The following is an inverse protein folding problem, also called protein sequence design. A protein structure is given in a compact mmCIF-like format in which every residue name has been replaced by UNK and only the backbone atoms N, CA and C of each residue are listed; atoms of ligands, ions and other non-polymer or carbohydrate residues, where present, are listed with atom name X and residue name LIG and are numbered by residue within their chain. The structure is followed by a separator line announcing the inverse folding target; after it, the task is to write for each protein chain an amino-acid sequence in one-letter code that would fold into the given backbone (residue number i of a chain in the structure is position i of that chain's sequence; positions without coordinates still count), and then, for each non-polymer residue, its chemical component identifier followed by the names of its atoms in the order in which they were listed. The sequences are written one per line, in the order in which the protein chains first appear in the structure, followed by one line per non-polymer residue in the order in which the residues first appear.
data_IF_194611194933
#
_entry.id   IF_194611194933
#
_cell.length_a   1.000
_cell.length_b   1.000
_cell.length_c   1.000
_cell.angle_alpha   90.00
_cell.angle_beta   90.00
_cell.angle_gamma   90.00
#
_symmetry.space_group_name_H-M   'P 1'
#
loop_
_entity.id
_entity.type
_entity.pdbx_description
1 polymer ?
#
# COMPACT_ATOMS: atom_id res chain seq x y z
N UNK A 1 -12.03 44.25 -17.52
CA UNK A 1 -13.05 43.85 -17.36
C UNK A 1 -12.73 42.68 -17.10
N UNK A 2 -12.55 41.85 -15.92
CA UNK A 2 -12.11 40.39 -15.31
C UNK A 2 -13.12 39.40 -16.16
N UNK A 3 -12.71 38.74 -17.21
CA UNK A 3 -13.09 37.87 -17.94
C UNK A 3 -13.02 36.62 -17.05
N UNK A 4 -14.18 35.62 -16.54
CA UNK A 4 -14.04 34.44 -15.80
C UNK A 4 -14.42 33.52 -17.13
N UNK A 5 -13.96 32.62 -17.44
CA UNK A 5 -14.34 31.46 -18.44
C UNK A 5 -14.74 30.81 -17.99
N UNK A 6 -14.61 30.35 -16.23
CA UNK A 6 -15.61 29.25 -15.44
C UNK A 6 -16.69 29.51 -15.14
N UNK A 7 -16.94 31.56 -14.60
CA UNK A 7 -17.76 32.13 -14.42
C UNK A 7 -18.82 32.03 -15.16
N UNK A 8 -18.12 32.28 -16.91
CA UNK A 8 -18.86 32.16 -18.19
C UNK A 8 -19.83 31.04 -18.07
N UNK A 9 -20.02 29.16 -17.94
CA UNK A 9 -20.45 28.25 -17.90
C UNK A 9 -21.35 27.65 -16.45
N UNK A 10 -20.16 28.36 -15.31
CA UNK A 10 -20.69 28.02 -13.98
C UNK A 10 -22.16 27.64 -13.96
N UNK A 11 -23.19 28.47 -14.35
CA UNK A 11 -24.51 28.46 -14.07
C UNK A 11 -25.23 27.47 -14.59
N UNK A 12 -24.56 26.80 -16.27
CA UNK A 12 -25.22 25.86 -16.90
C UNK A 12 -24.56 24.11 -16.46
N UNK A 13 -24.04 24.19 -15.06
CA UNK A 13 -22.87 23.34 -14.67
C UNK A 13 -23.29 22.51 -13.50
N UNK A 14 -24.25 23.11 -12.57
CA UNK A 14 -24.45 22.32 -11.56
C UNK A 14 -23.95 21.05 -11.88
N UNK A 15 -24.69 20.14 -12.52
CA UNK A 15 -24.81 19.23 -12.43
C UNK A 15 -23.49 18.18 -13.24
N UNK A 16 -22.36 18.58 -13.17
CA UNK A 16 -21.38 18.00 -14.38
C UNK A 16 -19.85 18.59 -13.40
N UNK A 17 -19.74 18.80 -12.56
CA UNK A 17 -18.67 19.06 -11.85
C UNK A 17 -17.99 18.07 -10.90
N UNK A 18 -16.57 17.39 -12.29
CA UNK A 18 -15.96 15.93 -12.03
C UNK A 18 -14.30 16.42 -11.47
N UNK A 19 -14.33 17.55 -11.66
CA UNK A 19 -12.40 17.86 -11.42
C UNK A 19 -12.89 18.54 -9.92
N UNK A 20 -11.85 17.91 -9.05
CA UNK A 20 -12.48 18.44 -7.66
C UNK A 20 -10.71 18.86 -7.41
N UNK A 21 -9.46 17.88 -7.62
CA UNK A 21 -8.16 17.80 -7.16
C UNK A 21 -7.33 18.68 -9.14
N UNK A 22 -5.94 18.78 -8.62
CA UNK A 22 -5.03 18.96 -9.57
C UNK A 22 -5.03 17.89 -10.28
N UNK A 23 -4.71 16.95 -10.03
CA UNK A 23 -4.60 15.17 -10.66
C UNK A 23 -5.39 15.15 -10.78
N UNK A 24 -7.00 15.62 -11.17
CA UNK A 24 -7.82 15.34 -12.06
C UNK A 24 -7.93 16.32 -12.99
N UNK A 25 -7.39 17.05 -12.86
CA UNK A 25 -7.96 18.32 -13.81
C UNK A 25 -6.46 17.80 -14.58
N UNK A 26 -5.21 17.53 -14.25
CA UNK A 26 -4.35 17.35 -15.05
C UNK A 26 -4.18 15.76 -16.09
N UNK A 27 -5.21 14.98 -15.27
CA UNK A 27 -5.57 13.41 -16.34
C UNK A 27 -6.23 14.23 -17.37
N UNK A 28 -7.54 14.79 -17.03
CA UNK A 28 -8.53 15.01 -17.93
C UNK A 28 -8.12 16.21 -19.28
N UNK A 29 -7.01 17.54 -18.86
CA UNK A 29 -6.46 18.17 -19.80
C UNK A 29 -5.53 17.01 -20.54
N UNK A 30 -5.00 16.10 -20.10
CA UNK A 30 -3.91 15.37 -21.00
C UNK A 30 -4.64 14.53 -21.65
N UNK A 31 -6.01 13.66 -21.53
CA UNK A 31 -6.42 12.89 -22.22
C UNK A 31 -7.11 13.53 -23.62
N UNK A 32 -7.81 15.23 -23.03
CA UNK A 32 -7.58 16.13 -24.46
C UNK A 32 -7.08 15.99 -25.47
N UNK A 33 -5.28 16.65 -24.56
CA UNK A 33 -4.47 16.55 -25.85
C UNK A 33 -4.17 15.80 -26.50
N UNK A 34 -3.54 14.42 -25.82
CA UNK A 34 -3.47 13.20 -26.56
C UNK A 34 -4.34 13.11 -27.30
N UNK A 35 -5.89 12.97 -27.31
CA UNK A 35 -6.75 13.02 -28.44
C UNK A 35 -6.08 13.97 -29.67
N UNK A 36 -5.99 14.56 -29.09
CA UNK A 36 -5.76 15.86 -30.10
C UNK A 36 -3.91 15.13 -30.94
N UNK A 37 -3.48 14.89 -30.16
CA UNK A 37 -1.79 14.29 -30.81
C UNK A 37 -2.28 12.86 -31.57
N UNK A 38 -3.22 12.27 -31.17
CA UNK A 38 -3.24 10.57 -31.45
C UNK A 38 -3.98 10.51 -32.99
N UNK A 39 -4.61 11.42 -33.03
CA UNK A 39 -5.21 11.63 -34.41
C UNK A 39 -4.90 12.66 -35.39
N UNK A 40 -3.94 13.10 -35.15
CA UNK A 40 -3.26 14.33 -36.09
C UNK A 40 -4.03 15.47 -36.46
N UNK A 41 -5.28 15.75 -35.02
CA UNK A 41 -6.36 16.45 -35.76
C UNK A 41 -5.85 18.27 -35.67
N UNK A 42 -6.02 18.55 -36.71
CA UNK A 42 -5.85 20.21 -37.31
C UNK A 42 -6.90 20.89 -36.69
N UNK A 43 -6.93 21.05 -35.39
CA UNK A 43 -7.73 22.03 -34.59
C UNK A 43 -7.13 23.54 -33.93
N UNK A 44 -8.71 23.83 -33.50
CA UNK A 44 -8.17 25.54 -32.59
C UNK A 44 -8.04 24.61 -30.94
N UNK A 45 -6.85 24.75 -30.63
CA UNK A 45 -6.64 24.10 -29.26
C UNK A 45 -6.34 25.76 -28.28
N UNK A 46 -6.95 25.90 -27.11
CA UNK A 46 -6.93 26.50 -26.54
C UNK A 46 -6.36 25.69 -25.00
N UNK A 47 -5.24 26.68 -24.52
CA UNK A 47 -4.62 25.91 -23.22
C UNK A 47 -4.72 26.59 -22.38
N UNK A 48 -4.56 27.25 -21.24
CA UNK A 48 -4.34 27.76 -20.13
C UNK A 48 -3.88 27.15 -18.76
N UNK A 49 -2.74 27.44 -18.47
CA UNK A 49 -2.05 26.98 -17.33
C UNK A 49 -1.37 28.32 -16.36
N UNK A 50 -0.85 27.68 -15.06
CA UNK A 50 -1.08 29.17 -13.84
C UNK A 50 0.48 29.70 -14.56
N UNK A 51 1.22 29.32 -14.99
CA UNK A 51 2.42 29.62 -15.67
C UNK A 51 3.24 29.57 -16.59
N UNK A 52 3.99 30.43 -17.16
CA UNK A 52 4.86 29.93 -18.54
C UNK A 52 6.25 28.84 -18.17
N UNK A 53 6.74 28.70 -17.44
CA UNK A 53 7.30 27.89 -16.85
C UNK A 53 6.56 26.24 -16.78
N UNK A 54 5.96 26.15 -16.64
CA UNK A 54 4.89 24.88 -16.65
C UNK A 54 4.83 24.35 -18.49
N UNK A 55 4.52 25.57 -18.97
CA UNK A 55 4.74 24.95 -20.56
C UNK A 55 6.14 24.09 -20.88
N UNK A 56 7.49 25.23 -20.61
CA UNK A 56 8.69 24.68 -20.54
C UNK A 56 8.93 23.40 -20.02
N UNK A 57 8.30 22.96 -18.99
CA UNK A 57 8.54 21.75 -18.45
C UNK A 57 7.83 20.35 -19.05
N UNK A 58 6.89 21.19 -20.00
CA UNK A 58 6.61 20.00 -20.89
C UNK A 58 6.58 20.53 -22.61
N UNK A 59 7.88 20.93 -22.84
CA UNK A 59 8.64 21.47 -24.28
C UNK A 59 8.12 20.60 -25.08
N UNK A 60 8.16 19.14 -25.22
CA UNK A 60 8.08 18.02 -26.06
C UNK A 60 6.81 17.83 -26.49
N UNK A 61 5.74 17.62 -25.35
CA UNK A 61 4.13 17.54 -25.50
C UNK A 61 3.66 19.04 -26.63
N UNK A 62 4.30 19.77 -25.98
CA UNK A 62 3.98 21.59 -27.06
C UNK A 62 4.21 21.61 -27.87
N UNK A 63 5.92 21.17 -28.31
CA UNK A 63 6.78 21.14 -29.61
C UNK A 63 5.26 20.12 -30.59
N UNK A 64 5.17 19.40 -30.32
CA UNK A 64 4.21 18.11 -30.80
C UNK A 64 2.64 19.06 -31.36
N UNK A 65 2.50 19.87 -30.57
CA UNK A 65 0.87 20.37 -30.13
C UNK A 65 1.07 21.13 -31.33
N UNK A 66 2.26 22.21 -31.77
CA UNK A 66 2.35 23.27 -32.35
C UNK A 66 2.80 22.92 -33.85
N UNK A 67 2.91 21.74 -34.26
CA UNK A 67 3.39 20.65 -35.31
C UNK A 67 1.88 20.27 -36.26
N UNK A 68 1.25 19.55 -35.02
CA UNK A 68 -0.20 19.20 -35.40
C UNK A 68 -1.63 20.10 -35.78
N UNK A 69 -1.54 20.93 -34.77
CA UNK A 69 -2.61 21.76 -34.65
C UNK A 69 -2.85 22.79 -35.43
N UNK A 70 -3.82 23.66 -36.42
CA UNK A 70 -4.05 24.56 -37.08
C UNK A 70 -3.17 26.14 -36.25
N UNK A 71 -3.85 26.37 -35.05
CA UNK A 71 -3.53 27.23 -34.21
C UNK A 71 -3.51 26.34 -32.60
N UNK A 72 -2.18 26.74 -31.77
CA UNK A 72 -2.16 26.97 -30.21
C UNK A 72 -2.65 28.18 -29.51
N UNK A 73 -3.33 28.81 -29.24
CA UNK A 73 -2.65 29.61 -28.05
C UNK A 73 -2.77 29.03 -26.56
N UNK A 74 -1.39 29.59 -25.79
CA UNK A 74 -1.08 29.25 -24.60
C UNK A 74 -0.98 30.28 -23.70
N UNK A 75 -2.02 30.52 -22.75
CA UNK A 75 -2.14 31.12 -21.59
C UNK A 75 -1.58 31.32 -20.59
N UNK A 76 -0.94 31.92 -19.39
CA UNK A 76 -0.20 31.82 -18.64
C UNK A 76 0.33 33.03 -18.06
N UNK A 77 1.01 32.87 -16.88
CA UNK A 77 1.59 34.20 -16.03
C UNK A 77 3.25 34.04 -16.69
N UNK A 78 3.47 35.60 -17.00
CA UNK A 78 5.31 35.13 -17.69
C UNK A 78 5.90 35.63 -16.11
N UNK A 79 5.87 34.43 -15.94
CA UNK A 79 7.31 34.18 -14.65
C UNK A 79 8.38 33.95 -15.69
N UNK A 80 8.63 33.54 -16.52
CA UNK A 80 9.63 33.54 -17.59
C UNK A 80 9.42 34.27 -18.86
N UNK A 81 10.03 34.39 -19.82
CA UNK A 81 10.10 34.88 -21.29
C UNK A 81 9.62 33.66 -21.69
N UNK A 82 8.64 34.15 -22.49
CA UNK A 82 7.73 33.89 -23.61
C UNK A 82 8.46 32.21 -24.33
N UNK A 83 8.02 31.34 -24.29
CA UNK A 83 8.88 30.17 -24.74
C UNK A 83 8.65 30.15 -26.02
N UNK A 84 9.36 29.52 -26.52
CA UNK A 84 9.80 30.06 -28.18
C UNK A 84 9.78 28.52 -29.09
N UNK A 85 8.31 28.34 -28.92
CA UNK A 85 7.89 26.79 -29.37
C UNK A 85 7.40 27.27 -30.88
N UNK A 86 7.81 26.39 -32.24
CA UNK A 86 7.19 26.81 -33.33
C UNK A 86 5.16 26.66 -33.13
N UNK A 87 4.48 26.84 -33.91
CA UNK A 87 3.12 27.17 -33.67
C UNK A 87 2.51 27.13 -32.39
N UNK A 88 2.93 27.61 -31.80
CA UNK A 88 1.93 28.13 -30.51
C UNK A 88 2.35 29.62 -30.43
N UNK A 89 0.85 30.24 -29.75
CA UNK A 89 1.19 32.01 -29.51
C UNK A 89 0.92 31.99 -28.18
N UNK A 90 1.97 32.32 -27.35
CA UNK A 90 2.02 32.84 -25.97
C UNK A 90 1.22 34.07 -25.59
N UNK A 91 -0.07 34.51 -24.82
CA UNK A 91 -0.45 34.71 -24.85
C UNK A 91 -0.76 35.07 -22.64
N UNK A 92 0.17 36.24 -22.48
CA UNK A 92 0.12 36.75 -21.33
C UNK A 92 -0.96 37.03 -20.04
N UNK A 93 -0.82 36.63 -18.83
CA UNK A 93 -1.91 36.54 -18.10
C UNK A 93 -1.24 37.53 -17.35
N UNK A 94 -2.40 38.90 -16.67
CA UNK A 94 -1.88 39.73 -15.51
C UNK A 94 -1.63 39.09 -14.28
N UNK A 95 -1.09 39.24 -13.33
CA UNK A 95 -1.16 38.30 -12.13
C UNK A 95 -2.11 39.32 -11.45
N UNK A 96 -2.71 38.47 -10.71
CA UNK A 96 -4.08 38.48 -9.53
C UNK A 96 -4.98 38.46 -10.91
N UNK A 97 -5.35 38.53 -11.87
CA UNK A 97 -6.14 38.30 -12.71
C UNK A 97 -7.64 36.71 -12.02
N UNK A 98 -8.67 37.16 -12.60
CA UNK A 98 -9.26 35.70 -12.39
C UNK A 98 -9.03 34.72 -13.46
N UNK A 99 -8.11 34.98 -14.78
CA UNK A 99 -7.86 33.98 -15.19
C UNK A 99 -6.54 33.01 -14.97
N UNK A 100 -5.77 33.65 -13.77
CA UNK A 100 -4.57 33.09 -13.50
C UNK A 100 -5.26 32.33 -12.49
N UNK A 101 -6.45 31.94 -11.66
CA UNK A 101 -6.60 31.03 -11.03
C UNK A 101 -7.36 29.92 -12.19
N UNK A 102 -7.70 30.08 -13.41
CA UNK A 102 -8.11 29.29 -14.28
C UNK A 102 -7.74 28.52 -14.84
N UNK A 103 -7.91 26.92 -15.09
CA UNK A 103 -7.32 26.27 -15.80
C UNK A 103 -7.71 25.56 -16.68
N UNK A 104 -7.59 25.52 -18.15
CA UNK A 104 -9.26 25.00 -19.17
C UNK A 104 -7.70 24.53 -20.02
N UNK A 105 -8.44 23.84 -21.37
CA UNK A 105 -8.39 22.79 -22.35
C UNK A 105 -9.20 23.09 -23.24
N UNK A 106 -8.92 23.69 -24.03
CA UNK A 106 -10.88 23.99 -25.03
C UNK A 106 -9.64 23.39 -26.48
N UNK A 107 -11.09 22.35 -26.75
CA UNK A 107 -10.97 21.94 -28.38
C UNK A 107 -11.87 22.71 -29.53
N UNK A 108 -11.88 23.02 -30.56
CA UNK A 108 -12.75 23.45 -31.27
C UNK A 108 -12.66 23.48 -32.72
N UNK A 109 -12.92 22.09 -33.27
CA UNK A 109 -13.27 22.29 -34.99
C UNK A 109 -14.44 21.21 -35.39
N UNK A 110 -14.82 21.13 -36.73
CA UNK A 110 -15.36 20.50 -37.45
C UNK A 110 -15.99 18.83 -36.88
N UNK A 111 -14.64 18.60 -36.54
CA UNK A 111 -14.59 16.54 -36.41
C UNK A 111 -14.75 16.62 -35.14
N UNK A 112 -13.71 17.67 -34.27
CA UNK A 112 -14.05 17.03 -32.56
C UNK A 112 -14.28 18.46 -31.66
N UNK A 113 -15.02 18.31 -30.88
CA UNK A 113 -15.39 19.47 -29.76
C UNK A 113 -15.23 19.14 -28.24
N UNK A 114 -14.26 20.20 -27.77
CA UNK A 114 -14.54 19.63 -26.21
C UNK A 114 -13.96 20.85 -25.56
N UNK A 115 -14.35 20.56 -24.32
CA UNK A 115 -13.62 21.96 -23.06
C UNK A 115 -13.73 20.83 -21.75
N UNK A 116 -12.64 21.86 -20.91
CA UNK A 116 -12.52 21.55 -19.34
C UNK A 116 -11.91 23.09 -19.02
N UNK A 117 -12.76 23.35 -18.12
CA UNK A 117 -12.65 24.72 -17.06
C UNK A 117 -12.61 24.62 -16.14
N UNK A 118 -11.41 24.82 -15.19
CA UNK A 118 -11.61 24.68 -13.69
C UNK A 118 -10.80 25.23 -12.93
N UNK A 119 -11.45 26.59 -11.84
CA UNK A 119 -11.13 27.42 -11.05
C UNK A 119 -10.35 26.71 -9.76
N UNK A 120 -9.22 27.17 -9.47
CA UNK A 120 -8.76 27.06 -8.05
C UNK A 120 -9.52 27.24 -6.97
N UNK A 121 -9.76 27.06 -5.54
CA UNK A 121 -10.74 26.86 -4.60
C UNK A 121 -9.96 27.21 -3.43
N UNK A 122 -10.03 29.00 -3.05
CA UNK A 122 -8.92 29.00 -1.81
C UNK A 122 -9.76 28.15 -0.36
N UNK A 123 -9.48 27.13 0.27
CA UNK A 123 -9.57 26.32 1.03
C UNK A 123 -9.12 27.62 2.45
N UNK A 124 -10.47 27.56 3.23
CA UNK A 124 -10.40 28.96 4.61
C UNK A 124 -9.33 28.58 5.86
N UNK A 125 -8.74 27.58 5.46
CA UNK A 125 -7.48 26.63 6.61
C UNK A 125 -6.34 26.95 6.01
N UNK A 126 -5.83 27.74 6.97
CA UNK A 126 -4.25 27.70 6.30
C UNK A 126 -3.01 26.79 6.35
N UNK A 127 -3.70 25.48 6.49
CA UNK A 127 -2.32 24.24 5.94
C UNK A 127 -2.10 24.27 4.74
N UNK A 128 -0.99 24.30 4.27
CA UNK A 128 -1.05 23.84 2.48
C UNK A 128 -1.34 21.79 2.39
N UNK A 129 -2.46 22.23 2.46
CA UNK A 129 -3.63 21.12 1.90
C UNK A 129 -3.64 21.59 0.36
N UNK A 130 -3.65 20.33 -0.15
CA UNK A 130 -3.71 20.59 -1.94
C UNK A 130 -4.68 21.07 -2.68
N UNK A 131 -4.34 22.15 -3.84
CA UNK A 131 -5.25 23.11 -3.90
C UNK A 131 -6.12 22.61 -4.84
N UNK A 132 -7.77 22.82 -3.80
CA UNK A 132 -9.18 22.35 -4.36
C UNK A 132 -9.45 22.64 -5.77
N UNK A 133 -10.04 22.57 -6.99
CA UNK A 133 -10.31 22.76 -8.12
C UNK A 133 -11.70 22.57 -7.98
N UNK A 134 -12.84 23.67 -8.25
CA UNK A 134 -13.96 23.65 -9.30
C UNK A 134 -14.12 23.64 -10.53
N UNK A 135 -14.63 22.39 -11.08
CA UNK A 135 -14.52 22.18 -12.40
C UNK A 135 -15.22 21.57 -13.13
N UNK A 136 -15.12 21.26 -14.51
CA UNK A 136 -15.36 19.90 -15.15
C UNK A 136 -15.13 19.74 -16.32
N UNK A 137 -15.61 19.13 -17.01
CA UNK A 137 -15.39 18.50 -18.54
C UNK A 137 -17.14 19.07 -19.51
N UNK A 138 -16.93 18.97 -20.88
CA UNK A 138 -18.25 19.38 -21.59
C UNK A 138 -17.85 18.76 -22.80
N UNK A 139 -18.96 18.07 -23.84
CA UNK A 139 -18.64 18.35 -24.95
C UNK A 139 -19.99 19.66 -25.72
N UNK A 140 -20.80 20.10 -25.10
CA UNK A 140 -21.70 20.91 -25.08
C UNK A 140 -21.71 22.00 -25.92
N UNK A 141 -21.85 21.76 -27.51
CA UNK A 141 -21.12 22.84 -28.63
C UNK A 141 -21.48 24.49 -28.00
N UNK A 142 -22.33 24.50 -27.36
CA UNK A 142 -22.74 26.18 -26.87
C UNK A 142 -21.81 26.82 -25.94
N UNK A 143 -21.41 25.41 -25.01
CA UNK A 143 -20.77 25.60 -23.98
C UNK A 143 -18.64 26.19 -24.52
N UNK A 144 -18.82 25.49 -25.38
CA UNK A 144 -17.64 25.25 -26.48
C UNK A 144 -17.52 26.24 -27.35
N UNK A 145 -18.36 26.91 -27.84
CA UNK A 145 -18.18 28.14 -28.42
C UNK A 145 -17.83 29.56 -27.58
N UNK A 146 -19.21 29.06 -26.48
CA UNK A 146 -18.81 30.53 -26.06
C UNK A 146 -17.11 30.57 -25.24
N UNK A 147 -16.71 29.66 -25.04
CA UNK A 147 -15.46 29.29 -24.28
C UNK A 147 -14.58 29.75 -25.43
N UNK A 148 -14.94 29.41 -26.05
CA UNK A 148 -13.86 29.70 -27.61
C UNK A 148 -13.63 31.32 -27.90
N UNK A 149 -15.23 32.01 -28.24
CA UNK A 149 -15.47 33.20 -28.16
C UNK A 149 -14.37 33.93 -26.97
N UNK A 150 -15.06 34.02 -26.27
CA UNK A 150 -14.42 34.81 -24.98
C UNK A 150 -12.64 34.66 -24.75
N UNK A 151 -12.05 33.28 -25.13
CA UNK A 151 -10.71 32.83 -25.49
C UNK A 151 -10.06 33.86 -26.59
N UNK A 152 -10.66 33.58 -27.96
CA UNK A 152 -10.38 34.60 -28.95
C UNK A 152 -10.76 36.18 -28.25
N UNK A 153 -11.31 36.47 -27.34
CA UNK A 153 -11.43 37.90 -27.73
C UNK A 153 -10.54 38.20 -26.82
N UNK A 154 -10.00 37.86 -25.33
CA UNK A 154 -9.16 37.72 -24.87
C UNK A 154 -7.43 37.86 -25.60
N UNK A 155 -7.08 36.96 -26.42
CA UNK A 155 -6.30 36.82 -27.19
C UNK A 155 -6.24 38.25 -28.38
N UNK A 156 -7.51 38.83 -28.17
CA UNK A 156 -7.27 39.89 -28.95
C UNK A 156 -7.43 39.36 -30.69
N UNK A 157 -8.06 38.17 -30.86
CA UNK A 157 -8.27 38.06 -32.18
C UNK A 157 -9.61 37.54 -32.27
N UNK A 158 -9.99 37.53 -34.33
CA UNK A 158 -11.84 37.39 -34.31
C UNK A 158 -11.46 35.92 -34.24
N UNK A 159 -13.26 36.11 -33.53
CA UNK A 159 -13.41 34.22 -33.68
C UNK A 159 -14.42 33.92 -34.66
N UNK A 160 -14.05 33.10 -35.42
CA UNK A 160 -14.45 32.42 -36.56
C UNK A 160 -15.51 31.09 -35.79
N UNK A 161 -16.73 30.99 -36.14
CA UNK A 161 -17.70 30.42 -35.58
C UNK A 161 -17.77 28.96 -36.77
N UNK A 162 -17.38 27.79 -36.16
CA UNK A 162 -17.41 26.33 -37.27
C UNK A 162 -18.91 26.16 -37.69
N UNK A 163 -18.70 26.49 -39.08
CA UNK A 163 -20.07 26.36 -39.66
C UNK A 163 -20.40 24.94 -39.79
N UNK A 164 -19.57 23.86 -39.85
CA UNK A 164 -20.29 22.46 -39.74
C UNK A 164 -19.36 21.64 -39.10
N UNK A 165 -20.87 20.72 -38.49
CA UNK A 165 -20.11 19.40 -37.52
C UNK A 165 -20.37 18.58 -37.59
N UNK A 166 -19.10 17.53 -37.84
CA UNK A 166 -19.83 15.92 -37.97
C UNK A 166 -19.63 15.47 -36.50
N UNK A 167 -20.99 14.64 -36.53
CA UNK A 167 -21.46 14.65 -34.79
C UNK A 167 -20.85 12.94 -35.06
N UNK A 168 -20.99 12.59 -35.91
CA UNK A 168 -20.30 10.89 -36.30
C UNK A 168 -19.04 10.98 -35.76
N UNK A 169 -17.66 11.64 -36.40
CA UNK A 169 -16.64 11.94 -35.77
C UNK A 169 -16.39 12.10 -34.72
N UNK A 170 -17.10 13.41 -33.85
CA UNK A 170 -17.36 13.51 -32.43
C UNK A 170 -17.98 12.82 -31.83
N UNK A 171 -19.05 11.72 -32.04
CA UNK A 171 -19.03 10.71 -31.06
C UNK A 171 -18.24 9.81 -31.29
N UNK A 172 -17.16 9.07 -32.37
CA UNK A 172 -16.38 8.39 -31.81
C UNK A 172 -14.96 8.74 -31.16
N UNK A 173 -14.42 9.93 -31.35
CA UNK A 173 -13.55 10.62 -30.66
C UNK A 173 -14.39 10.61 -28.67
N UNK A 174 -15.63 10.91 -28.59
CA UNK A 174 -16.64 10.51 -27.17
C UNK A 174 -15.83 9.49 -26.44
N UNK A 175 -16.35 8.50 -27.31
CA UNK A 175 -16.14 7.13 -27.40
C UNK A 175 -14.84 6.22 -26.75
N UNK A 176 -14.04 6.95 -27.38
CA UNK A 176 -12.40 6.20 -27.09
C UNK A 176 -12.09 6.76 -26.28
N UNK A 177 -12.29 8.47 -25.26
CA UNK A 177 -11.74 9.25 -24.45
C UNK A 177 -12.60 8.92 -23.87
N UNK A 178 -14.15 8.50 -23.29
CA UNK A 178 -14.59 7.63 -22.44
C UNK A 178 -13.84 6.31 -22.16
N UNK A 179 -13.30 5.45 -22.95
CA UNK A 179 -12.91 4.09 -22.70
C UNK A 179 -11.41 4.23 -22.39
N UNK A 180 -10.51 5.42 -22.49
CA UNK A 180 -9.23 5.80 -22.22
C UNK A 180 -9.51 6.28 -20.59
N UNK A 181 -10.84 6.93 -20.23
CA UNK A 181 -10.71 7.15 -18.78
C UNK A 181 -11.32 6.22 -17.96
N UNK A 182 -12.30 4.96 -18.24
CA UNK A 182 -12.17 3.73 -17.36
C UNK A 182 -11.21 3.29 -17.61
N UNK A 183 -10.70 2.74 -18.17
CA UNK A 183 -8.78 2.07 -18.82
C UNK A 183 -8.35 3.33 -17.33
N UNK A 184 -7.89 4.16 -17.56
CA UNK A 184 -7.09 4.86 -16.30
C UNK A 184 -7.52 5.39 -15.00
N UNK A 185 -9.17 4.85 -14.95
CA UNK A 185 -9.84 4.82 -13.15
C UNK A 185 -10.22 3.27 -12.73
N UNK A 186 -9.93 2.36 -14.04
CA UNK A 186 -9.62 1.07 -13.03
C UNK A 186 -8.11 0.56 -12.81
N UNK A 187 -7.53 1.35 -13.44
CA UNK A 187 -5.92 1.00 -13.47
C UNK A 187 -5.56 1.82 -12.22
N UNK A 188 -6.20 3.19 -11.50
CA UNK A 188 -5.96 3.68 -10.42
C UNK A 188 -6.55 3.19 -9.06
N UNK A 189 -7.78 2.39 -9.69
CA UNK A 189 -8.58 2.01 -8.07
C UNK A 189 -8.02 0.35 -8.02
N UNK A 190 -7.12 -0.62 -8.68
CA UNK A 190 -6.36 -1.39 -8.61
C UNK A 190 -5.16 -1.01 -8.49
N UNK A 191 -4.38 0.20 -8.27
CA UNK A 191 -3.15 0.49 -7.92
C UNK A 191 -3.67 1.07 -5.88
N UNK A 192 -4.76 1.88 -5.96
CA UNK A 192 -5.64 2.19 -4.64
C UNK A 192 -5.47 1.37 -3.83
N UNK A 193 -6.19 -0.18 -3.96
CA UNK A 193 -6.74 -0.98 -3.53
C UNK A 193 -5.37 -1.97 -2.74
N UNK A 194 -4.14 -1.89 -3.64
CA UNK A 194 -3.18 -2.59 -3.55
C UNK A 194 -2.98 -2.06 -2.65
N UNK A 195 -2.29 -0.61 -2.26
CA UNK A 195 -1.63 0.46 -1.56
C UNK A 195 -2.20 0.41 0.04
N UNK A 196 -3.70 0.26 -0.26
CA UNK A 196 -4.34 0.45 1.25
C UNK A 196 -4.24 -1.08 1.77
N UNK A 197 -3.73 -2.49 1.08
CA UNK A 197 -3.54 -3.77 1.59
C UNK A 197 -2.06 -3.43 2.08
N UNK A 198 -1.50 -2.93 1.49
CA UNK A 198 -0.02 -2.54 2.18
C UNK A 198 -0.17 -2.02 2.94
N UNK A 199 -0.99 -0.95 3.39
CA UNK A 199 -0.82 0.07 5.00
C UNK A 199 -1.48 -0.78 5.81
N UNK A 200 -2.45 -1.43 5.38
CA UNK A 200 -3.44 -2.42 6.44
C UNK A 200 -2.55 -4.00 7.01
N UNK A 201 -1.57 -4.32 5.95
CA UNK A 201 -0.48 -5.33 6.42
C UNK A 201 0.20 -4.88 7.37
N UNK A 202 1.22 -3.86 7.06
CA UNK A 202 2.26 -3.32 7.88
C UNK A 202 1.30 -2.64 9.27
N UNK A 203 0.14 -2.04 9.14
CA UNK A 203 -0.43 -1.61 10.43
C UNK A 203 -0.73 -2.52 11.42
N UNK A 204 -1.24 -3.95 11.18
CA UNK A 204 -1.63 -5.00 11.67
C UNK A 204 -0.51 -5.65 11.87
N UNK A 205 0.44 -5.96 11.58
CA UNK A 205 1.61 -6.41 11.72
C UNK A 205 2.57 -5.26 12.79
N UNK A 206 2.30 -4.20 12.88
CA UNK A 206 3.06 -3.37 13.51
C UNK A 206 2.39 -3.91 14.57
N UNK A 207 0.78 -4.02 14.94
CA UNK A 207 0.29 -4.30 16.21
C UNK A 207 1.20 -5.47 17.00
N UNK A 208 0.66 -6.60 16.19
CA UNK A 208 1.33 -7.74 17.12
C UNK A 208 3.06 -7.49 17.26
N UNK A 209 3.74 -6.62 16.74
CA UNK A 209 5.14 -6.80 17.29
C UNK A 209 5.30 -5.68 18.52
N UNK A 210 4.20 -4.82 18.97
CA UNK A 210 4.06 -4.59 20.17
C UNK A 210 3.52 -5.69 21.46
N UNK A 211 3.09 -6.48 21.24
CA UNK A 211 2.41 -7.59 21.72
C UNK A 211 3.75 -8.31 22.66
N UNK A 212 3.57 -8.70 23.70
CA UNK A 212 4.48 -9.39 24.56
C UNK A 212 4.18 -11.03 24.24
N UNK A 213 3.91 -11.32 22.77
CA UNK A 213 3.85 -13.13 22.60
C UNK A 213 5.11 -13.47 22.63
N UNK A 214 5.01 -15.20 22.84
CA UNK A 214 6.26 -15.63 22.67
C UNK A 214 6.61 -15.40 20.77
N UNK A 215 8.01 -16.10 20.60
CA UNK A 215 8.27 -15.79 19.08
C UNK A 215 7.75 -16.70 18.03
N UNK A 216 7.07 -17.94 18.67
CA UNK A 216 6.43 -18.68 17.66
C UNK A 216 4.87 -18.08 17.20
N UNK A 217 4.51 -17.64 18.48
CA UNK A 217 3.03 -17.29 17.81
C UNK A 217 3.30 -15.43 17.08
N UNK A 218 4.37 -14.99 17.10
CA UNK A 218 4.24 -13.97 15.98
C UNK A 218 4.82 -14.37 14.97
N UNK A 219 5.71 -15.45 14.69
CA UNK A 219 5.88 -15.79 13.50
C UNK A 219 4.42 -16.06 12.17
N UNK A 220 4.02 -17.03 13.24
CA UNK A 220 2.92 -17.57 12.79
C UNK A 220 1.72 -16.36 12.49
N UNK A 221 1.49 -15.40 13.41
CA UNK A 221 0.56 -14.62 13.00
C UNK A 221 1.20 -13.68 11.88
N UNK A 222 2.14 -13.65 11.66
CA UNK A 222 3.35 -12.97 10.64
C UNK A 222 2.67 -13.12 9.26
N UNK A 223 2.98 -14.56 9.08
CA UNK A 223 2.50 -15.62 8.28
C UNK A 223 0.74 -15.69 7.82
N UNK A 224 0.01 -15.39 8.97
CA UNK A 224 -1.14 -15.00 8.57
C UNK A 224 -1.80 -14.24 8.37
N UNK A 225 -1.00 -12.72 8.59
CA UNK A 225 -0.87 -11.84 7.66
C UNK A 225 -1.03 -11.75 6.52
N UNK A 226 0.21 -12.14 5.75
CA UNK A 226 0.55 -12.27 4.27
C UNK A 226 0.00 -13.05 3.64
N UNK A 227 -0.95 -13.92 4.38
CA UNK A 227 -1.80 -14.76 3.65
C UNK A 227 -3.33 -14.19 3.45
N UNK A 228 -3.70 -13.79 4.64
CA UNK A 228 -4.89 -12.67 4.61
C UNK A 228 -4.91 -11.42 4.07
N UNK A 229 -4.22 -10.95 4.73
CA UNK A 229 -4.29 -9.28 4.27
C UNK A 229 -3.67 -8.81 3.65
N UNK A 230 -2.38 -9.64 2.96
CA UNK A 230 -1.73 -9.03 1.74
C UNK A 230 -1.79 -9.74 0.35
N UNK A 231 -2.97 -11.28 1.12
CA UNK A 231 -3.34 -11.96 -0.63
C UNK A 231 -2.41 -12.66 -1.20
N UNK A 232 -1.34 -13.45 -0.10
CA UNK A 232 -0.49 -13.92 -0.78
C UNK A 232 -1.43 -15.86 -1.10
N UNK A 233 -1.07 -16.10 -2.14
CA UNK A 233 -1.56 -17.77 -1.91
C UNK A 233 -0.76 -18.48 -1.46
N UNK A 234 0.34 -18.10 -1.05
CA UNK A 234 1.10 -18.81 0.37
C UNK A 234 2.19 -18.08 0.67
N UNK A 235 2.52 -18.56 2.12
CA UNK A 235 3.92 -17.14 3.06
C UNK A 235 4.28 -18.21 3.89
N UNK A 236 5.67 -18.55 3.75
CA UNK A 236 6.52 -18.82 4.47
C UNK A 236 8.04 -17.90 5.19
N UNK A 237 8.12 -18.72 6.38
CA UNK A 237 8.67 -18.57 7.40
C UNK A 237 9.76 -19.25 7.61
N UNK A 238 11.34 -19.33 7.25
CA UNK A 238 12.65 -20.02 7.51
C UNK A 238 13.63 -19.32 8.20
N UNK A 239 13.80 -19.68 9.63
CA UNK A 239 15.06 -19.82 9.99
C UNK A 239 16.51 -20.27 10.12
N UNK A 240 17.78 -19.94 10.17
CA UNK A 240 18.50 -20.44 10.48
C UNK A 240 18.89 -20.85 11.98
N UNK A 241 19.38 -22.35 12.02
CA UNK A 241 19.80 -22.77 13.11
C UNK A 241 21.05 -23.37 13.35
N UNK A 242 21.93 -22.62 13.90
CA UNK A 242 23.51 -22.80 13.87
C UNK A 242 23.79 -24.22 12.83
N UNK A 243 24.70 -23.54 11.77
CA UNK A 243 25.66 -24.59 10.66
C UNK A 243 24.56 -24.73 9.84
N UNK A 244 24.60 -23.81 8.84
CA UNK A 244 23.58 -24.06 7.29
C UNK A 244 22.74 -24.83 7.00
N UNK A 245 22.11 -24.66 8.00
CA UNK A 245 20.51 -25.80 9.17
C UNK A 245 19.13 -24.96 9.02
N UNK A 246 18.49 -24.67 8.07
CA UNK A 246 16.99 -23.54 8.08
C UNK A 246 16.38 -24.97 8.23
N UNK A 247 15.18 -24.32 9.61
CA UNK A 247 14.20 -25.07 9.97
C UNK A 247 12.99 -24.08 9.35
N UNK A 248 12.23 -24.36 8.30
CA UNK A 248 10.83 -23.44 8.20
C UNK A 248 9.86 -23.71 9.16
N UNK A 249 9.45 -22.74 9.79
CA UNK A 249 9.03 -22.64 10.80
C UNK A 249 7.47 -22.71 10.73
N UNK A 250 6.59 -21.84 9.66
CA UNK A 250 5.84 -21.55 9.21
C UNK A 250 5.07 -21.95 7.56
N UNK A 251 4.25 -22.08 7.59
CA UNK A 251 3.69 -22.55 6.13
C UNK A 251 2.24 -22.07 6.41
N UNK A 252 1.40 -21.13 5.49
CA UNK A 252 0.10 -21.11 5.51
C UNK A 252 -0.19 -20.83 6.70
N UNK A 253 0.47 -20.01 7.78
CA UNK A 253 0.11 -19.56 9.12
C UNK A 253 -0.27 -21.20 10.21
N UNK A 254 0.51 -22.30 9.72
CA UNK A 254 0.35 -23.21 10.09
C UNK A 254 1.97 -23.63 10.69
N UNK A 255 1.83 -24.54 11.82
CA UNK A 255 3.17 -24.52 12.70
C UNK A 255 3.18 -25.76 11.75
N UNK A 256 4.44 -26.16 10.82
CA UNK A 256 4.88 -27.35 10.21
C UNK A 256 5.21 -28.78 11.18
N UNK A 257 4.39 -29.82 11.00
CA UNK A 257 4.36 -30.50 12.00
C UNK A 257 5.43 -31.61 11.35
N UNK A 258 6.77 -31.61 11.86
CA UNK A 258 8.03 -32.65 12.16
C UNK A 258 8.31 -33.21 10.82
N UNK A 259 8.01 -33.08 9.43
CA UNK A 259 8.77 -33.42 8.34
C UNK A 259 9.46 -32.78 6.78
N UNK A 260 8.92 -31.55 7.46
CA UNK A 260 10.01 -30.77 6.26
C UNK A 260 10.83 -30.47 6.74
N UNK A 261 11.91 -31.44 5.45
CA UNK A 261 13.44 -31.34 5.31
C UNK A 261 14.26 -30.18 6.20
N UNK A 262 15.11 -30.20 6.58
CA UNK A 262 16.63 -30.05 7.01
C UNK A 262 17.02 -29.71 5.76
N UNK A 263 16.57 -28.80 4.62
CA UNK A 263 17.02 -28.54 2.98
C UNK A 263 17.77 -27.86 3.40
N UNK A 264 19.24 -27.78 2.28
CA UNK A 264 20.00 -26.39 2.29
C UNK A 264 19.19 -25.54 1.63
N UNK A 265 18.84 -25.08 2.05
CA UNK A 265 18.24 -23.31 1.26
C UNK A 265 19.21 -23.04 0.81
N UNK A 266 19.76 -23.12 -0.15
CA UNK A 266 20.99 -22.66 -1.16
C UNK A 266 20.65 -22.04 -2.68
N UNK A 267 19.16 -22.70 -2.94
CA UNK A 267 18.42 -23.10 -4.40
C UNK A 267 17.45 -22.62 -4.41
N UNK A 268 16.93 -21.61 -5.41
CA UNK A 268 15.47 -20.85 -5.62
C UNK A 268 16.05 -19.25 -5.26
N UNK A 269 14.63 -18.26 -4.92
CA UNK A 269 14.66 -17.18 -4.72
C UNK A 269 14.93 -16.72 -3.36
N UNK A 270 14.37 -17.65 -2.66
CA UNK A 270 14.73 -17.69 -0.89
C UNK A 270 16.25 -18.03 -0.31
N UNK A 271 16.92 -18.84 -1.25
CA UNK A 271 18.25 -18.73 -1.22
C UNK A 271 19.03 -17.57 -1.47
N UNK A 272 19.22 -17.12 -2.56
CA UNK A 272 19.74 -16.02 -3.51
C UNK A 272 19.34 -14.79 -2.28
N UNK A 273 18.14 -14.86 -1.54
CA UNK A 273 17.92 -13.34 -0.96
C UNK A 273 18.74 -13.71 0.47
N UNK A 274 18.99 -15.35 1.11
CA UNK A 274 19.32 -15.14 1.99
C UNK A 274 21.30 -14.98 1.72
N UNK A 275 21.46 -15.59 0.79
CA UNK A 275 22.87 -15.62 0.36
C UNK A 275 23.57 -14.08 -0.02
N UNK A 276 22.86 -13.50 -0.61
CA UNK A 276 22.96 -12.03 -1.16
C UNK A 276 22.34 -11.00 -0.45
N UNK A 277 21.59 -11.08 0.55
CA UNK A 277 21.28 -10.39 1.88
C UNK A 277 20.05 -9.50 1.37
N UNK A 278 19.79 -9.78 0.20
CA UNK A 278 19.10 -8.47 -0.76
C UNK A 278 17.88 -9.56 -1.46
N UNK A 279 16.67 -8.36 -1.37
CA UNK A 279 15.39 -8.72 -1.95
C UNK A 279 15.57 -9.23 -3.27
N UNK A 280 14.40 -10.40 -3.41
CA UNK A 280 14.70 -10.92 -4.96
C UNK A 280 13.36 -11.24 -4.92
N UNK A 281 12.72 -10.43 -6.30
CA UNK A 281 11.31 -11.10 -6.68
C UNK A 281 11.40 -11.62 -8.01
N UNK A 282 10.74 -12.68 -8.26
CA UNK A 282 10.59 -13.22 -9.12
C UNK A 282 9.17 -13.39 -9.86
N UNK A 283 9.08 -12.78 -11.16
CA UNK A 283 7.76 -12.33 -11.47
C UNK A 283 7.35 -13.74 -12.06
N UNK A 284 8.03 -15.27 -12.90
CA UNK A 284 7.85 -16.16 -13.38
C UNK A 284 8.27 -17.20 -13.54
N UNK A 285 8.56 -18.12 -12.27
CA UNK A 285 9.38 -19.22 -11.47
C UNK A 285 10.07 -20.40 -13.16
N UNK A 286 8.73 -20.39 -13.96
CA UNK A 286 8.74 -21.29 -15.07
C UNK A 286 9.75 -20.84 -16.07
N UNK A 287 9.84 -19.33 -16.12
CA UNK A 287 10.72 -18.99 -17.14
C UNK A 287 12.11 -19.09 -16.39
N UNK A 288 11.95 -18.67 -15.23
CA UNK A 288 13.84 -18.92 -14.59
C UNK A 288 14.34 -20.00 -14.12
N UNK A 289 13.49 -21.32 -14.71
CA UNK A 289 13.61 -22.65 -14.36
C UNK A 289 14.37 -22.91 -12.67
N UNK A 290 14.04 -22.11 -12.06
CA UNK A 290 14.60 -22.35 -10.31
C UNK A 290 13.18 -22.65 -9.55
N UNK A 291 13.68 -24.13 -9.10
CA UNK A 291 12.85 -24.53 -8.41
C UNK A 291 12.95 -24.32 -6.86
N UNK A 292 11.77 -23.49 -6.50
CA UNK A 292 11.90 -22.90 -5.65
C UNK A 292 11.72 -23.99 -4.14
N UNK A 293 12.23 -24.11 -2.94
CA UNK A 293 11.80 -25.64 -2.13
C UNK A 293 10.83 -24.68 -0.70
N UNK A 294 10.59 -23.80 -0.41
CA UNK A 294 9.50 -23.72 0.36
C UNK A 294 8.50 -24.04 -0.23
N UNK A 295 8.27 -23.46 -1.52
CA UNK A 295 6.89 -22.81 -2.12
C UNK A 295 6.72 -23.73 -3.68
N UNK A 296 6.96 -24.93 -3.98
CA UNK A 296 7.20 -25.85 -5.21
C UNK A 296 5.59 -24.81 -6.04
N UNK A 297 4.73 -24.72 -5.55
CA UNK A 297 2.97 -24.50 -6.38
C UNK A 297 3.11 -22.77 -6.59
N UNK A 298 3.84 -22.07 -5.86
CA UNK A 298 3.92 -20.77 -6.40
C UNK A 298 4.80 -20.29 -7.95
N UNK A 299 4.01 -19.46 -8.93
CA UNK A 299 4.74 -19.04 -10.16
C UNK A 299 5.42 -18.05 -9.91
N UNK A 300 4.98 -16.91 -8.86
CA UNK A 300 5.45 -15.96 -8.45
C UNK A 300 5.90 -15.56 -7.42
N UNK A 301 7.08 -15.24 -7.06
CA UNK A 301 7.42 -15.17 -5.64
C UNK A 301 8.07 -13.66 -4.98
N UNK A 302 8.04 -13.66 -3.71
CA UNK A 302 9.02 -12.29 -3.52
C UNK A 302 9.30 -13.25 -2.24
N UNK A 303 10.81 -12.95 -1.97
CA UNK A 303 11.97 -13.33 -0.75
C UNK A 303 12.53 -11.96 -0.14
N UNK A 304 12.01 -11.37 1.09
CA UNK A 304 13.13 -11.02 1.70
C UNK A 304 13.98 -11.79 2.94
N UNK A 305 15.34 -11.50 2.85
CA UNK A 305 15.87 -11.69 4.33
C UNK A 305 15.63 -11.16 5.45
N UNK A 306 15.28 -11.91 6.35
CA UNK A 306 15.19 -11.66 8.25
C UNK A 306 16.90 -10.92 8.44
N UNK A 307 17.28 -9.48 8.42
CA UNK A 307 18.78 -9.35 8.03
C UNK A 307 18.43 -8.21 9.60
N UNK A 308 19.56 -8.90 10.98
CA UNK A 308 19.50 -8.37 11.96
C UNK A 308 20.80 -7.24 11.37
N UNK A 309 21.05 -6.92 12.99
CA UNK A 309 22.62 -6.29 12.92
C UNK A 309 23.56 -6.90 12.85
N UNK A 310 23.50 -8.13 13.41
CA UNK A 310 24.82 -9.07 13.72
C UNK A 310 24.93 -10.34 12.69
N UNK A 311 24.16 -10.56 12.51
CA UNK A 311 23.30 -11.46 11.12
C UNK A 311 22.60 -11.53 10.68
N UNK A 312 21.94 -12.65 9.37
CA UNK A 312 20.79 -13.29 9.07
C UNK A 312 20.57 -14.05 9.60
N UNK A 313 19.35 -14.22 10.47
CA UNK A 313 18.29 -15.11 11.05
C UNK A 313 17.53 -15.63 10.38
N UNK A 314 17.17 -15.46 8.75
CA UNK A 314 16.06 -16.48 8.22
C UNK A 314 15.64 -16.06 6.62
N UNK A 315 14.28 -16.01 6.35
CA UNK A 315 13.99 -15.77 5.49
C UNK A 315 12.20 -15.76 5.31
N UNK A 316 11.90 -14.35 4.76
CA UNK A 316 10.44 -14.37 4.36
C UNK A 316 10.07 -14.58 3.05
N UNK A 317 9.36 -15.16 3.07
CA UNK A 317 9.09 -15.68 1.27
C UNK A 317 7.16 -15.80 1.03
N UNK A 318 6.52 -14.86 0.30
CA UNK A 318 5.47 -14.89 -0.52
C UNK A 318 5.42 -15.58 -1.53
N UNK A 319 4.02 -16.13 -1.85
CA UNK A 319 4.05 -16.77 -3.67
C UNK A 319 2.52 -16.53 -3.81
N UNK A 320 2.71 -16.33 -5.16
CA UNK A 320 1.44 -16.15 -6.04
C UNK A 320 1.11 -17.50 -7.44
N UNK A 321 -0.08 -17.66 -7.39
CA UNK A 321 -0.26 -19.01 -8.52
C UNK A 321 -0.35 -18.48 -9.50
N UNK A 322 -0.64 -16.97 -9.54
CA UNK A 322 -0.33 -15.80 -10.73
C UNK A 322 0.71 -15.46 -11.03
N UNK A 323 1.34 -15.28 -12.54
CA UNK A 323 2.20 -14.10 -12.92
C UNK A 323 2.66 -13.46 -12.85
N UNK A 324 3.15 -12.13 -12.24
CA UNK A 324 3.91 -11.00 -12.41
C UNK A 324 2.64 -10.15 -11.02
N UNK A 325 2.64 -11.34 -10.01
CA UNK A 325 1.43 -10.98 -9.29
C UNK A 325 2.08 -9.70 -8.36
N UNK A 326 3.48 -9.16 -8.04
CA UNK A 326 4.61 -8.89 -6.86
C UNK A 326 5.10 -7.24 -8.08
N UNK A 327 4.33 -6.60 -7.51
CA UNK A 327 5.50 -5.22 -7.70
C UNK A 327 6.58 -4.64 -6.98
N UNK A 328 7.09 -3.91 -6.91
CA UNK A 328 8.51 -3.29 -6.52
C UNK A 328 8.11 -2.54 -5.03
N UNK A 329 6.37 -2.14 -4.94
CA UNK A 329 6.33 -1.50 -3.44
C UNK A 329 5.67 -2.63 -2.85
N UNK A 330 5.16 -4.05 -3.27
CA UNK A 330 4.72 -5.05 -2.78
C UNK A 330 6.04 -5.71 -1.82
N UNK A 331 7.39 -5.42 -2.72
CA UNK A 331 8.53 -6.16 -2.11
C UNK A 331 9.10 -5.63 -1.38
N UNK A 332 9.17 -3.94 -1.30
CA UNK A 332 9.37 -2.71 0.12
C UNK A 332 8.18 -3.48 1.25
N UNK A 333 7.06 -3.72 1.37
CA UNK A 333 6.19 -4.18 2.33
C UNK A 333 6.61 -5.13 3.17
N UNK A 334 7.12 -6.41 2.26
CA UNK A 334 7.60 -7.92 2.79
C UNK A 334 9.39 -7.54 3.21
N UNK A 335 9.71 -6.36 3.26
CA UNK A 335 11.38 -6.55 3.30
C UNK A 335 11.01 -5.44 4.68
N UNK A 336 10.00 -4.83 4.74
CA UNK A 336 9.71 -4.08 6.14
C UNK A 336 9.17 -4.67 7.05
N UNK A 337 8.54 -5.99 6.80
CA UNK A 337 7.73 -6.54 7.72
C UNK A 337 9.18 -8.21 8.10
N UNK A 338 9.73 -8.37 6.99
CA UNK A 338 11.20 -8.94 7.21
C UNK A 338 12.28 -8.47 8.47
N UNK A 339 12.42 -6.75 8.24
CA UNK A 339 13.15 -6.03 8.94
C UNK A 339 12.36 -5.85 10.38
N UNK A 340 10.83 -5.51 10.94
CA UNK A 340 10.65 -5.75 12.04
C UNK A 340 10.74 -6.97 12.71
N UNK A 341 10.98 -8.39 11.98
CA UNK A 341 10.81 -9.72 12.70
C UNK A 341 12.17 -9.97 13.18
N UNK A 342 13.50 -9.30 12.09
CA UNK A 342 14.58 -9.44 13.04
C UNK A 342 14.94 -8.51 14.06
N UNK A 343 14.26 -7.48 14.33
CA UNK A 343 14.05 -6.38 15.36
C UNK A 343 13.50 -7.52 16.24
N UNK A 344 12.31 -8.02 16.61
CA UNK A 344 11.84 -8.64 17.67
C UNK A 344 12.96 -10.22 18.20
N UNK A 345 13.46 -10.51 16.73
CA UNK A 345 14.05 -12.07 17.20
C UNK A 345 15.59 -11.68 17.87
N UNK A 346 16.26 -10.18 17.51
CA UNK A 346 17.11 -9.96 18.05
C UNK A 346 17.07 -9.33 19.47
N UNK A 347 15.93 -8.53 20.07
CA UNK A 347 15.10 -8.48 21.37
C UNK A 347 14.94 -9.78 22.14
N UNK A 348 14.49 -10.51 21.62
CA UNK A 348 14.41 -11.92 22.34
C UNK A 348 15.98 -12.77 22.68
N UNK A 349 16.38 -12.79 21.58
CA UNK A 349 17.85 -13.27 21.71
C UNK A 349 18.57 -12.75 22.71
N UNK A 350 18.79 -11.60 22.98
CA UNK A 350 19.44 -10.70 23.88
C UNK A 350 18.92 -10.67 25.57
N UNK A 351 17.76 -11.03 25.50
CA UNK A 351 16.86 -11.45 26.75
C UNK A 351 17.03 -12.60 27.21
N UNK A 352 17.24 -13.60 26.44
CA UNK A 352 16.61 -15.39 26.86
C UNK A 352 18.08 -15.99 26.88
N UNK A 353 19.00 -15.70 26.21
CA UNK A 353 20.47 -16.08 25.93
C UNK A 353 20.75 -17.58 24.69
N UNK A 354 19.40 -17.49 24.31
CA UNK A 354 19.26 -18.88 23.12
C UNK A 354 17.87 -19.16 22.47
N UNK A 355 17.74 -18.38 21.84
CA UNK A 355 16.71 -18.50 20.78
C UNK A 355 16.48 -19.94 20.52
N UNK A 356 17.05 -20.69 20.12
CA UNK A 356 17.16 -22.16 19.65
C UNK A 356 16.54 -22.80 20.90
N UNK A 357 16.92 -22.68 22.03
CA UNK A 357 16.36 -23.59 23.35
C UNK A 357 15.16 -23.00 23.91
N UNK A 358 14.49 -21.99 23.20
CA UNK A 358 13.10 -21.54 23.82
C UNK A 358 12.54 -22.20 22.67
N UNK A 359 12.93 -21.94 21.54
CA UNK A 359 12.21 -23.00 20.07
C UNK A 359 11.59 -24.84 20.32
N UNK A 360 12.86 -25.08 20.88
CA UNK A 360 13.30 -26.46 21.12
C UNK A 360 11.98 -26.96 22.36
N UNK A 361 12.45 -25.66 23.22
CA UNK A 361 11.33 -26.27 24.46
C UNK A 361 9.88 -26.08 23.88
N UNK A 362 9.49 -25.52 23.44
CA UNK A 362 8.16 -25.00 22.99
C UNK A 362 8.04 -26.06 22.25
N UNK A 363 8.59 -26.48 21.09
CA UNK A 363 8.03 -27.81 20.28
C UNK A 363 7.99 -28.74 20.68
N UNK A 364 9.35 -29.12 22.17
CA UNK A 364 8.56 -29.87 22.54
C UNK A 364 7.42 -30.28 24.01
N UNK A 365 7.29 -28.80 24.14
CA UNK A 365 5.74 -29.06 24.98
C UNK A 365 4.65 -29.06 24.07
N UNK A 366 4.72 -28.87 23.05
CA UNK A 366 3.56 -28.95 21.69
C UNK A 366 3.46 -30.13 21.30
N UNK A 367 4.84 -31.22 21.04
CA UNK A 367 4.67 -32.51 20.84
C UNK A 367 4.48 -33.58 21.97
N UNK A 368 4.84 -33.06 23.23
CA UNK A 368 4.12 -33.76 24.56
C UNK A 368 2.48 -33.80 24.68
N UNK A 369 2.17 -32.59 24.54
CA UNK A 369 0.83 -32.39 24.26
C UNK A 369 -0.05 -32.92 23.25
N UNK A 370 0.46 -33.18 22.32
CA UNK A 370 -0.05 -33.73 20.70
C UNK A 370 -0.29 -35.39 21.16
N UNK A 371 0.91 -35.60 21.70
CA UNK A 371 1.25 -37.20 22.26
C UNK A 371 0.23 -37.41 23.15
N UNK A 372 0.34 -36.63 23.92
CA UNK A 372 -1.07 -36.74 25.18
C UNK A 372 -2.35 -36.36 25.16
N UNK A 373 -2.85 -35.68 23.89
CA UNK A 373 -4.21 -35.50 23.37
C UNK A 373 -4.92 -36.87 23.22
N UNK A 374 -4.40 -37.55 22.00
CA UNK A 374 -5.20 -39.18 21.66
C UNK A 374 -4.99 -39.97 23.24
N UNK A 375 -3.69 -40.44 23.96
CA UNK A 375 -4.20 -41.03 25.16
C UNK A 375 -5.17 -40.67 25.90
N UNK A 376 -5.37 -39.45 25.94
CA UNK A 376 -6.78 -38.53 26.78
C UNK A 376 -7.50 -38.98 26.30
N UNK A 377 -8.06 -38.14 24.85
CA UNK A 377 -9.28 -39.15 24.21
C UNK A 377 -9.91 -40.39 24.03
N UNK A 378 -9.10 -41.38 24.31
CA UNK A 378 -8.86 -42.42 24.38
C UNK A 378 -9.51 -42.80 25.84
N UNK A 379 -8.80 -42.47 26.77
CA UNK A 379 -9.08 -42.39 28.29
C UNK A 379 -10.52 -42.11 28.52
N UNK A 380 -10.61 -40.69 28.19
CA UNK A 380 -12.24 -40.03 27.98
C UNK A 380 -13.06 -40.89 27.49
N UNK A 381 -13.12 -41.72 26.25
CA UNK A 381 -13.86 -42.72 25.18
C UNK A 381 -13.88 -44.08 26.17
N UNK A 382 -12.86 -44.47 27.13
CA UNK A 382 -13.38 -45.47 27.60
C UNK A 382 -13.89 -45.21 29.50
N UNK A 383 -14.23 -43.88 29.81
CA UNK A 383 -14.23 -43.99 30.94
C UNK A 383 -15.58 -43.21 30.56
N UNK A 384 -16.30 -42.87 28.83
CA UNK A 384 -18.08 -42.53 28.63
C UNK A 384 -18.42 -44.16 28.69
N UNK A 385 -17.65 -45.16 27.93
CA UNK A 385 -18.12 -46.26 27.78
C UNK A 385 -18.15 -47.19 29.25
N UNK A 386 -17.76 -46.67 30.13
CA UNK A 386 -17.63 -47.48 31.37
C UNK A 386 -19.09 -46.92 32.32
N UNK A 387 -19.22 -45.45 31.87
CA UNK A 387 -20.34 -44.99 32.85
C UNK A 387 -21.88 -45.14 32.11
N UNK A 388 -21.98 -45.94 30.75
CA UNK A 388 -22.87 -46.62 30.20
C UNK A 388 -23.48 -47.87 30.68
N UNK A 389 -22.61 -48.34 31.23
CA UNK A 389 -22.66 -49.81 31.49
C UNK A 389 -23.44 -49.99 33.07
N UNK A 390 -25.05 -50.27 33.57
CA UNK A 390 -25.83 -50.04 34.29
C UNK A 390 -25.55 -51.14 35.60
N UNK A 391 -24.41 -51.83 35.52
CA UNK A 391 -23.72 -52.19 37.05
C UNK A 391 -22.63 -52.16 37.39
N UNK A 392 -22.51 -50.49 37.81
CA UNK A 392 -20.83 -50.54 38.79
C UNK A 392 -20.64 -51.03 39.76
N UNK A 393 -19.77 -51.64 40.69
CA UNK A 393 -19.46 -52.14 41.95
C UNK A 393 -19.11 -50.68 42.55
N UNK A 394 -19.54 -50.72 43.81
CA UNK A 394 -19.04 -49.49 44.76
C UNK A 394 -17.61 -48.65 44.58
N UNK A 395 -16.39 -49.88 44.55
CA UNK A 395 -15.02 -48.95 44.54
C UNK A 395 -14.85 -48.82 43.36
N UNK A 396 -15.53 -49.08 42.01
CA UNK A 396 -15.44 -48.34 40.77
C UNK A 396 -15.59 -47.19 40.53
N UNK A 397 -17.30 -47.11 41.54
CA UNK A 397 -17.91 -45.68 41.35
C UNK A 397 -16.71 -44.57 41.81
N UNK A 398 -16.07 -45.01 43.11
CA UNK A 398 -15.16 -44.09 43.80
C UNK A 398 -13.78 -44.04 43.29
N UNK A 399 -13.27 -44.89 42.66
CA UNK A 399 -12.09 -45.01 42.22
C UNK A 399 -12.39 -43.71 40.43
N UNK A 400 -13.43 -43.69 40.23
CA UNK A 400 -14.21 -43.05 38.88
C UNK A 400 -14.25 -41.66 39.73
N UNK A 401 -14.80 -41.54 40.92
CA UNK A 401 -14.85 -39.76 41.42
C UNK A 401 -13.38 -39.42 41.25
N UNK A 402 -12.48 -40.00 41.76
CA UNK A 402 -10.90 -40.44 42.24
C UNK A 402 -10.27 -39.62 40.80
N UNK A 403 -10.50 -40.35 39.70
CA UNK A 403 -9.89 -40.30 38.40
C UNK A 403 -10.55 -38.62 37.29
N UNK A 404 -12.00 -38.30 38.16
CA UNK A 404 -12.59 -37.11 37.96
C UNK A 404 -11.79 -35.98 38.56
N UNK A 405 -11.22 -36.46 39.70
CA UNK A 405 -10.71 -35.28 40.45
C UNK A 405 -9.43 -34.66 39.90
N UNK A 406 -8.62 -35.78 39.39
CA UNK A 406 -7.31 -35.66 38.67
C UNK A 406 -7.42 -34.99 37.82
N UNK A 407 -8.38 -35.57 36.30
CA UNK A 407 -8.61 -34.79 35.01
C UNK A 407 -8.91 -33.26 35.53
N UNK A 408 -10.04 -33.07 36.65
CA UNK A 408 -10.31 -31.60 36.63
C UNK A 408 -9.18 -30.75 37.50
N UNK A 409 -8.35 -31.41 37.83
CA UNK A 409 -7.01 -30.58 38.21
C UNK A 409 -5.95 -30.58 37.00
N UNK A 410 -5.67 -31.05 36.09
CA UNK A 410 -5.10 -31.04 35.40
C UNK A 410 -5.56 -30.37 33.92
N UNK A 411 -7.24 -30.14 33.93
CA UNK A 411 -7.30 -29.38 33.29
C UNK A 411 -7.24 -27.72 34.10
N UNK A 412 -7.56 -27.49 34.64
CA UNK A 412 -6.61 -26.77 35.60
C UNK A 412 -5.20 -26.37 35.25
N UNK A 413 -4.51 -26.76 35.02
CA UNK A 413 -3.36 -26.98 35.46
C UNK A 413 -2.69 -26.81 33.59
N UNK A 414 -3.35 -26.92 32.73
CA UNK A 414 -3.23 -26.74 31.46
C UNK A 414 -4.08 -25.51 30.75
N UNK A 415 -5.08 -25.27 31.13
CA UNK A 415 -6.54 -24.10 30.00
C UNK A 415 -6.26 -23.07 31.20
N UNK A 416 -5.81 -22.80 32.60
CA UNK A 416 -5.60 -21.52 32.90
C UNK A 416 -4.88 -20.73 32.73
N UNK A 417 -4.20 -19.81 32.13
CA UNK A 417 -2.94 -18.89 32.49
C UNK A 417 -2.70 -18.50 33.31
N UNK A 418 -1.45 -18.92 34.65
CA UNK A 418 -1.19 -18.17 35.46
C UNK A 418 -1.56 -16.89 35.44
N UNK A 419 -2.39 -16.04 36.14
CA UNK A 419 -2.50 -14.66 35.98
C UNK A 419 -0.81 -14.18 36.37
N UNK A 420 -0.52 -12.92 35.43
CA UNK A 420 0.41 -12.51 35.76
C UNK A 420 1.23 -11.96 36.96
N UNK A 421 2.37 -12.69 37.18
CA UNK A 421 3.12 -12.36 38.90
C UNK A 421 3.10 -10.91 39.36
N UNK A 422 2.20 -10.91 40.83
CA UNK A 422 1.77 -10.30 41.88
C UNK A 422 3.20 -9.52 42.01
N UNK A 423 3.05 -7.93 41.32
CA UNK A 423 4.37 -6.96 42.29
C UNK A 423 3.77 -6.73 43.28
N UNK A 424 4.11 -6.80 44.46
CA UNK A 424 3.59 -7.18 45.56
C UNK A 424 5.71 -6.98 46.01
N UNK A 425 6.59 -6.03 46.21
CA UNK A 425 8.11 -5.91 47.04
C UNK A 425 7.06 -5.22 48.03
N UNK A 426 7.72 -6.00 49.27
CA UNK A 426 7.90 -5.35 50.18
C UNK A 426 8.67 -4.18 50.59
N UNK A 427 8.63 -3.02 51.35
CA UNK A 427 9.09 -2.01 51.15
C UNK A 427 10.39 -2.13 51.38
N UNK A 428 11.51 -1.43 50.65
CA UNK A 428 13.00 -1.40 50.36
C UNK A 428 12.85 -0.42 51.82
N UNK A 429 14.07 -1.04 52.83
CA UNK A 429 14.18 -0.20 53.89
C UNK A 429 15.63 1.06 53.27
N UNK A 430 14.79 2.59 53.92
CA UNK A 430 15.90 3.55 53.30
C UNK A 430 17.31 3.61 53.64
N UNK A 431 18.00 4.21 52.57
CA UNK A 431 19.37 3.95 52.73
C UNK A 431 20.35 4.94 53.85
N UNK A 432 20.80 4.46 54.48
CA UNK A 432 21.82 5.07 55.67
C UNK A 432 22.64 6.73 54.90
N UNK A 433 21.94 7.98 56.14
CA UNK A 433 22.12 9.15 55.77
C UNK A 433 23.84 9.40 55.88
N UNK A 434 24.61 9.87 54.61
CA UNK A 434 26.15 10.47 54.79
C UNK A 434 26.12 11.52 56.13
N UNK A 435 26.94 10.63 56.76
CA UNK A 435 27.78 12.13 57.47
C UNK A 435 28.42 13.11 56.84
N UNK A 436 27.68 14.96 56.67
CA UNK A 436 29.17 15.52 56.90
C UNK A 436 30.07 16.18 56.22
N UNK A 437 29.69 17.92 56.07
CA UNK A 437 30.04 19.08 55.49
C UNK A 437 30.30 18.82 54.07
N UNK A 438 30.85 20.09 53.32
CA UNK A 438 30.78 21.21 53.65
C UNK A 438 30.48 22.24 53.09
N UNK A 439 30.04 23.86 53.14
CA UNK A 439 30.57 25.02 52.13
C UNK A 439 30.36 25.12 50.66
N UNK A 440 29.28 26.62 50.63
CA UNK A 440 29.90 27.32 50.14
C UNK A 440 28.67 28.49 49.59
N UNK A 441 28.27 29.59 49.95
CA UNK A 441 28.11 30.73 49.72
C UNK A 441 27.17 30.88 48.35
N UNK A 442 26.55 31.76 48.34
CA UNK A 442 26.29 32.56 47.51
C UNK A 442 25.54 33.85 48.51
N UNK A 443 26.13 35.29 47.78
CA UNK A 443 26.06 36.17 48.69
C UNK A 443 24.78 37.10 47.91
N UNK A 444 23.94 37.85 48.29
CA UNK A 444 23.52 39.19 48.09
C UNK A 444 24.28 40.40 48.83
N UNK A 445 24.58 41.52 48.14
CA UNK A 445 25.84 42.57 47.89
C UNK A 445 27.12 42.02 47.16
#
# INVERSE_FOLDING_TARGET
MEISLFGSIASQYENWRSVRTITTANAMSNLLIEQVLNHQLAVDLFVGLERFSEFVAQKEKYTRLGATCKQVLAFGVPDIGAPLIKGINFIPIEPGSVLERERFVVVNSPDFWAGMVATSVETSNGLPREQNFDGGWFYNRQMVERVSLLVSQIAGREYQPVQTRNYMQQNAHIAELNKRLLEQLEAAEIESHRRLMQLSTLHEFSAILLQHQPLPCILQDAVRILSTIFGASNAAIALNLQGDKFMIFCLDGKLSTGKQRLSSLGVGASGQALNQSKLISIANVVQTGQKEVLMPEAVSLVSAPIQGRRRVYGVVTVGSKTPDAWNSEDGKTVMAIATGLAVIIEQKAQVSGDIVLQMRRARQLEQMLTKLRQPMARLLYLQQKLHDQTHMLPMQQELMAEVEGLYTEVTKTIWEPKDPPDFNESPISPPPKPTGSLSSKTRTS
#
